data_IF_546486542287
#
_entry.id   IF_546486542287
#
_cell.length_a   1.000
_cell.length_b   1.000
_cell.length_c   1.000
_cell.angle_alpha   90.00
_cell.angle_beta   90.00
_cell.angle_gamma   90.00
#
_symmetry.space_group_name_H-M   'P 1'
#
loop_
_entity.id
_entity.type
_entity.pdbx_description
1 polymer ?
#
# COMPACT_ATOMS: atom_id res chain seq x y z
N UNK A 1 27.66 -13.87 -3.51
CA UNK A 1 26.40 -13.76 -3.00
C UNK A 1 25.74 -15.00 -2.26
N UNK A 2 26.17 -15.27 -1.23
CA UNK A 2 25.71 -16.40 -0.79
C UNK A 2 24.19 -16.88 -0.22
N UNK A 3 23.98 -18.45 0.28
CA UNK A 3 22.67 -18.70 0.33
C UNK A 3 21.55 -17.87 1.27
N UNK A 4 22.57 -17.37 2.48
CA UNK A 4 22.03 -16.42 3.50
C UNK A 4 21.26 -14.88 3.20
N UNK A 5 21.74 -14.21 2.13
CA UNK A 5 21.46 -12.98 1.85
C UNK A 5 20.34 -13.56 0.91
N UNK A 6 19.83 -14.28 0.18
CA UNK A 6 18.63 -14.70 -0.77
C UNK A 6 17.59 -15.09 0.68
N UNK A 7 17.67 -16.08 1.73
CA UNK A 7 17.01 -16.11 2.54
C UNK A 7 16.42 -15.02 3.29
N UNK A 8 17.72 -14.34 3.63
CA UNK A 8 17.06 -12.95 4.77
C UNK A 8 16.12 -11.69 3.40
N UNK A 9 16.52 -11.87 2.26
CA UNK A 9 15.64 -10.98 1.31
C UNK A 9 14.29 -11.91 1.32
N UNK A 10 14.33 -12.95 1.19
CA UNK A 10 12.88 -13.50 0.89
C UNK A 10 11.88 -13.65 2.33
N UNK A 11 12.64 -13.88 3.37
CA UNK A 11 12.45 -13.19 4.52
C UNK A 11 11.30 -12.16 4.77
N UNK A 12 12.19 -11.27 4.54
CA UNK A 12 12.02 -9.66 5.08
C UNK A 12 11.04 -9.47 3.35
N UNK A 13 10.94 -9.75 2.98
CA UNK A 13 10.12 -9.75 1.65
C UNK A 13 8.18 -10.29 2.42
N UNK A 14 8.43 -11.41 2.72
CA UNK A 14 7.33 -11.93 2.98
C UNK A 14 7.03 -11.35 4.20
N UNK A 15 7.84 -10.69 5.54
CA UNK A 15 7.02 -10.58 7.06
C UNK A 15 6.52 -9.15 6.25
N UNK A 16 7.27 -8.18 5.28
CA UNK A 16 6.38 -6.82 4.76
C UNK A 16 5.37 -6.76 4.21
N UNK A 17 5.01 -7.99 3.43
CA UNK A 17 3.70 -7.99 2.39
C UNK A 17 2.84 -8.88 3.94
N UNK A 18 2.79 -9.34 4.85
CA UNK A 18 2.29 -9.76 5.66
C UNK A 18 1.56 -8.69 6.42
N UNK A 19 2.83 -7.92 7.00
CA UNK A 19 2.03 -6.95 8.03
C UNK A 19 1.19 -6.02 7.08
N UNK A 20 1.76 -5.49 5.59
CA UNK A 20 0.90 -4.53 4.85
C UNK A 20 -0.06 -5.17 4.76
N UNK A 21 -0.86 -6.79 4.39
CA UNK A 21 -2.09 -7.13 3.93
C UNK A 21 -2.71 -6.71 5.30
N UNK A 22 -2.27 -6.57 6.59
CA UNK A 22 -3.19 -7.47 7.72
C UNK A 22 -3.83 -5.57 8.02
N UNK A 23 -2.65 -4.90 7.69
CA UNK A 23 -2.55 -3.13 8.06
C UNK A 23 -3.21 -2.51 7.23
N UNK A 24 -1.97 -1.76 6.59
CA UNK A 24 -1.77 -0.62 5.63
C UNK A 24 -2.57 -1.13 4.44
N UNK A 25 -3.12 -2.55 4.04
CA UNK A 25 -3.49 -2.69 2.55
C UNK A 25 -5.31 -2.45 2.99
N UNK A 26 -5.84 -2.98 4.00
CA UNK A 26 -7.37 -2.84 4.08
C UNK A 26 -7.59 -1.98 4.88
N UNK A 27 -6.84 -1.24 6.04
CA UNK A 27 -7.18 -0.27 6.60
C UNK A 27 -7.54 1.21 6.17
N UNK A 28 -7.15 1.61 5.14
CA UNK A 28 -7.45 2.79 4.53
C UNK A 28 -8.81 2.85 4.29
N UNK A 29 -9.27 2.01 3.53
CA UNK A 29 -10.70 1.63 3.15
C UNK A 29 -11.74 1.59 3.97
N UNK A 30 -11.81 1.00 4.89
CA UNK A 30 -12.66 0.93 6.15
C UNK A 30 -12.59 2.37 6.86
N UNK A 31 -11.27 2.85 7.13
CA UNK A 31 -11.23 4.06 8.03
C UNK A 31 -12.16 5.11 6.76
N UNK A 32 -11.47 5.23 5.72
CA UNK A 32 -12.51 6.11 4.83
C UNK A 32 -13.56 5.82 4.19
N UNK A 33 -14.25 4.60 4.32
CA UNK A 33 -15.68 4.72 4.51
C UNK A 33 -16.33 4.90 5.69
N UNK A 34 -15.65 4.79 7.36
CA UNK A 34 -16.60 5.05 8.41
C UNK A 34 -16.55 6.58 8.59
N UNK A 35 -15.07 7.48 8.46
CA UNK A 35 -14.82 8.78 8.70
C UNK A 35 -15.97 9.39 8.39
N UNK A 36 -16.32 9.30 6.90
CA UNK A 36 -17.58 10.29 6.36
C UNK A 36 -18.50 9.72 6.79
N UNK A 37 -19.10 10.75 6.81
CA UNK A 37 -20.80 10.72 6.90
C UNK A 37 -21.37 10.11 5.20
N UNK A 38 -22.60 9.73 5.36
CA UNK A 38 -22.96 9.34 3.75
C UNK A 38 -23.25 10.37 2.91
N UNK A 39 -23.71 11.47 2.86
CA UNK A 39 -23.22 12.73 1.67
C UNK A 39 -22.15 12.48 1.10
N UNK A 40 -21.21 13.05 1.99
CA UNK A 40 -19.64 13.32 1.12
C UNK A 40 -19.00 12.20 1.12
N UNK A 41 -19.16 10.84 1.81
CA UNK A 41 -18.65 9.50 1.37
C UNK A 41 -18.21 9.23 0.11
N UNK A 42 -18.80 9.26 -0.82
CA UNK A 42 -18.40 8.79 -2.11
C UNK A 42 -17.72 9.56 -2.65
N UNK A 43 -17.74 11.31 -2.62
CA UNK A 43 -16.62 11.85 -2.74
C UNK A 43 -15.50 11.85 -2.53
N UNK A 44 -15.37 11.36 -0.84
CA UNK A 44 -14.02 11.36 0.18
C UNK A 44 -13.94 9.88 -0.45
N UNK A 45 -14.05 8.85 -0.80
CA UNK A 45 -13.70 7.81 -1.37
C UNK A 45 -13.32 8.17 -2.78
N UNK A 46 -13.63 8.59 -3.78
CA UNK A 46 -13.00 8.96 -5.30
C UNK A 46 -11.85 9.99 -5.02
N UNK A 47 -11.65 10.32 -4.05
CA UNK A 47 -10.81 11.01 -3.79
C UNK A 47 -9.65 10.67 -3.21
N UNK A 48 -9.87 9.51 -2.54
CA UNK A 48 -8.69 8.51 -1.45
C UNK A 48 -8.20 7.75 -2.98
N UNK A 49 -9.00 7.17 -3.45
CA UNK A 49 -8.70 6.35 -4.76
C UNK A 49 -7.25 6.86 -5.90
N UNK A 50 -8.13 8.39 -5.84
CA UNK A 50 -6.97 9.16 -6.74
C UNK A 50 -5.70 9.50 -6.30
N UNK A 51 -5.55 9.47 -5.04
CA UNK A 51 -4.50 9.70 -4.34
C UNK A 51 -3.67 8.06 -4.64
N UNK A 52 -4.14 6.99 -4.11
CA UNK A 52 -4.08 5.43 -4.36
C UNK A 52 -3.23 5.28 -5.03
N UNK A 53 -4.21 5.51 -6.31
CA UNK A 53 -3.97 5.23 -7.60
C UNK A 53 -2.28 6.16 -8.07
N UNK A 54 -2.31 7.63 -7.79
CA UNK A 54 -1.28 8.79 -8.31
C UNK A 54 -0.11 8.18 -7.68
N UNK A 55 -0.33 7.24 -6.11
CA UNK A 55 0.86 7.20 -5.42
C UNK A 55 1.71 5.61 -5.97
N UNK A 56 0.39 4.94 -6.64
CA UNK A 56 0.96 3.35 -7.19
C UNK A 56 1.53 3.88 -8.28
N UNK A 57 1.50 4.91 -9.09
CA UNK A 57 1.89 5.26 -10.59
C UNK A 57 3.60 5.70 -9.82
N UNK A 58 3.15 6.88 -9.13
CA UNK A 58 4.68 7.22 -8.37
C UNK A 58 5.50 6.26 -8.48
N UNK A 59 5.10 5.43 -7.23
CA UNK A 59 6.09 4.12 -7.41
C UNK A 59 6.76 3.45 -8.17
N UNK A 60 5.85 2.79 -8.77
CA UNK A 60 5.79 2.16 -10.04
C UNK A 60 6.81 2.94 -10.95
N UNK A 61 6.75 4.30 -11.21
CA UNK A 61 7.95 4.43 -12.30
C UNK A 61 9.40 5.15 -11.16
N UNK A 62 9.28 5.34 -9.98
CA UNK A 62 10.23 5.66 -9.32
C UNK A 62 11.17 4.81 -9.18
N UNK A 63 10.52 3.41 -8.46
CA UNK A 63 11.35 1.87 -8.05
C UNK A 63 12.31 1.77 -9.20
N UNK A 64 13.20 1.55 -10.65
CA UNK A 64 14.08 0.98 -11.15
C UNK A 64 14.55 2.02 -10.82
N UNK A 65 14.33 3.71 -10.65
CA UNK A 65 15.75 4.42 -10.11
C UNK A 65 16.34 3.93 -8.94
N UNK A 66 15.94 2.96 -8.12
CA UNK A 66 16.27 2.67 -7.07
C UNK A 66 16.90 1.12 -6.76
N UNK A 67 16.61 0.42 -8.22
CA UNK A 67 17.26 -0.80 -8.03
C UNK A 67 18.74 -1.01 -8.22
#
# INVERSE_FOLDING_TARGET
GGPVWGALALGATLAFVGFFAVGPGPLPWFVGAELFPPGPRGAALALAGLVNWGSNTAVAMAFPALQ
#
